data_IF_063646179999
#
_entry.id   IF_063646179999
#
_cell.length_a   1.000
_cell.length_b   1.000
_cell.length_c   1.000
_cell.angle_alpha   90.00
_cell.angle_beta   90.00
_cell.angle_gamma   90.00
#
_symmetry.space_group_name_H-M   'P 1'
#
loop_
_entity.id
_entity.type
_entity.pdbx_description
1 polymer ?
#
# COMPACT_ATOMS: atom_id res chain seq x y z
N UNK A 1 -7.07 -15.28 -33.75
CA UNK A 1 -7.59 -15.90 -32.36
C UNK A 1 -5.83 -16.57 -32.01
N UNK A 2 -5.24 -16.01 -30.48
CA UNK A 2 -4.56 -16.41 -30.02
C UNK A 2 -4.76 -15.72 -28.55
N UNK A 3 -4.44 -16.43 -27.32
CA UNK A 3 -4.59 -16.52 -25.94
C UNK A 3 -3.66 -15.52 -25.73
N UNK A 4 -3.54 -14.36 -25.76
CA UNK A 4 -2.09 -13.49 -24.43
C UNK A 4 -3.46 -13.56 -22.89
N UNK A 5 -3.57 -14.92 -22.39
CA UNK A 5 -3.57 -14.80 -20.96
C UNK A 5 -2.65 -14.40 -20.49
N UNK A 6 -2.31 -13.31 -20.42
CA UNK A 6 -1.64 -12.28 -19.17
C UNK A 6 -2.46 -11.94 -18.02
N UNK A 7 -1.70 -13.55 -17.47
CA UNK A 7 -2.29 -13.27 -16.08
C UNK A 7 -2.65 -12.40 -15.04
N UNK A 8 -3.79 -12.51 -14.24
CA UNK A 8 -4.36 -12.38 -13.05
C UNK A 8 -2.99 -11.61 -12.60
N UNK A 9 -2.61 -10.57 -12.58
CA UNK A 9 -0.92 -9.67 -12.04
C UNK A 9 -1.71 -9.37 -10.48
N UNK A 10 -0.87 -10.87 -9.72
CA UNK A 10 -1.19 -10.68 -8.21
C UNK A 10 -1.52 -9.32 -8.11
N UNK A 11 -2.19 -8.48 -7.05
CA UNK A 11 -1.87 -7.00 -7.02
C UNK A 11 -1.12 -6.71 -5.92
N UNK A 12 0.35 -7.68 -5.65
CA UNK A 12 0.98 -7.63 -4.79
C UNK A 12 1.97 -7.10 -5.39
N UNK A 13 2.47 -5.60 -5.11
CA UNK A 13 3.66 -4.97 -5.85
C UNK A 13 5.02 -5.03 -5.08
N UNK A 14 6.09 -4.10 -5.39
CA UNK A 14 7.21 -3.77 -4.59
C UNK A 14 7.44 -2.33 -4.99
N UNK A 15 7.67 -1.16 -4.03
CA UNK A 15 7.82 0.03 -4.01
C UNK A 15 9.69 0.11 -3.59
N UNK A 16 10.11 0.88 -4.45
CA UNK A 16 11.54 1.04 -3.82
C UNK A 16 12.01 2.22 -3.43
N UNK A 17 12.39 2.54 -2.49
CA UNK A 17 12.67 3.71 -1.94
C UNK A 17 14.19 3.58 -1.24
N UNK A 18 14.94 4.54 -1.18
CA UNK A 18 16.28 4.55 -0.92
C UNK A 18 16.99 3.41 -0.94
N UNK A 19 16.96 2.25 -1.72
CA UNK A 19 17.18 0.99 -2.51
C UNK A 19 17.16 -0.07 -1.88
N UNK A 20 15.89 0.29 -0.48
CA UNK A 20 15.02 -0.72 -0.30
C UNK A 20 13.89 -1.10 -0.90
N UNK A 21 13.34 -2.79 -0.98
CA UNK A 21 12.25 -2.60 -1.33
C UNK A 21 11.05 -2.80 -0.49
N UNK A 22 9.65 -2.33 -0.46
CA UNK A 22 8.93 -2.53 0.36
C UNK A 22 7.53 -3.00 -0.10
N UNK A 23 6.68 -4.01 0.42
CA UNK A 23 5.71 -4.59 -0.17
C UNK A 23 4.69 -3.77 -0.32
N UNK A 24 3.89 -3.35 -1.17
CA UNK A 24 2.41 -2.83 -1.23
C UNK A 24 1.71 -3.77 -2.36
N UNK A 25 0.39 -3.36 -2.04
CA UNK A 25 -0.85 -4.01 -2.77
C UNK A 25 -2.15 -3.40 -3.15
N UNK A 26 -2.32 -3.56 -4.18
CA UNK A 26 -3.74 -2.68 -4.69
C UNK A 26 -4.94 -3.24 -4.29
N UNK A 27 -5.67 -2.17 -3.79
CA UNK A 27 -6.83 -3.22 -3.33
C UNK A 27 -7.60 -2.36 -3.25
N UNK A 28 -9.34 -3.12 -3.93
CA UNK A 28 -10.48 -2.89 -4.41
C UNK A 28 -11.25 -2.09 -2.81
N UNK A 29 -11.48 -1.36 -2.78
CA UNK A 29 -12.67 -0.68 -2.04
C UNK A 29 -14.03 -0.15 -1.97
N UNK A 30 -14.83 -1.23 -1.75
CA UNK A 30 -16.17 -0.41 -2.05
C UNK A 30 -16.83 -0.31 -0.70
N UNK A 31 -16.73 1.15 -0.28
CA UNK A 31 -17.01 1.48 0.67
C UNK A 31 -18.11 2.98 0.11
N UNK A 32 -18.29 3.32 1.44
CA UNK A 32 -19.39 4.56 1.44
C UNK A 32 -18.46 6.04 0.88
N UNK A 33 -17.34 5.77 1.89
CA UNK A 33 -16.43 7.27 1.52
C UNK A 33 -15.58 6.69 0.33
N UNK A 34 -15.14 5.20 0.65
CA UNK A 34 -14.10 5.08 -0.22
C UNK A 34 -14.35 4.14 -1.22
N UNK A 35 -14.20 4.78 -2.42
CA UNK A 35 -13.84 3.75 -3.69
C UNK A 35 -13.29 3.66 -4.45
N UNK A 36 -12.99 2.49 -5.09
CA UNK A 36 -12.15 2.27 -6.30
C UNK A 36 -10.81 1.34 -5.55
N UNK A 37 -9.88 1.38 -6.62
CA UNK A 37 -8.21 0.69 -6.25
C UNK A 37 -7.77 2.05 -5.58
N UNK A 38 -7.25 0.94 -4.50
CA UNK A 38 -6.04 1.84 -3.91
C UNK A 38 -4.82 1.41 -3.12
N UNK A 39 -3.59 2.36 -3.66
CA UNK A 39 -2.36 1.40 -3.06
C UNK A 39 -2.08 1.11 -1.81
N UNK A 40 -1.99 0.53 -0.76
CA UNK A 40 -1.94 0.24 0.53
C UNK A 40 0.03 -0.58 0.78
N UNK A 41 0.26 -0.12 1.79
CA UNK A 41 2.19 -0.29 1.85
C UNK A 41 1.93 -0.38 3.36
N UNK A 42 3.36 -0.51 4.27
CA UNK A 42 3.41 -1.35 4.99
C UNK A 42 4.41 -0.08 5.98
N UNK A 43 3.95 -0.48 7.24
CA UNK A 43 4.64 0.69 8.69
C UNK A 43 6.13 0.75 8.43
N UNK A 44 6.41 0.07 8.15
CA UNK A 44 8.21 -0.26 7.71
C UNK A 44 8.10 1.13 6.61
N UNK A 45 7.77 1.02 5.56
CA UNK A 45 7.60 2.01 4.44
C UNK A 45 7.76 3.19 4.98
N UNK A 46 6.41 3.62 5.86
CA UNK A 46 6.17 5.21 6.77
C UNK A 46 7.10 5.59 7.43
N UNK A 47 7.69 4.91 8.09
CA UNK A 47 8.95 4.82 9.36
C UNK A 47 10.22 5.32 8.29
N UNK A 48 10.59 4.51 7.16
CA UNK A 48 11.50 5.56 6.27
C UNK A 48 11.19 6.13 5.79
N UNK A 49 10.56 6.84 5.34
CA UNK A 49 9.87 8.01 4.66
C UNK A 49 9.91 9.63 5.74
N UNK A 50 9.61 9.35 7.06
CA UNK A 50 10.13 10.02 8.25
C UNK A 50 11.11 10.63 8.45
N UNK A 51 11.47 11.16 9.04
CA UNK A 51 12.46 11.60 10.05
C UNK A 51 12.43 11.48 11.31
N UNK A 52 13.30 11.11 12.70
CA UNK A 52 13.08 11.39 14.07
C UNK A 52 12.02 12.83 14.47
N UNK A 53 12.16 13.68 13.34
CA UNK A 53 11.07 14.59 14.08
C UNK A 53 10.13 14.72 13.69
N UNK A 54 9.04 13.86 12.62
CA UNK A 54 8.39 13.66 12.09
C UNK A 54 8.12 14.65 10.56
N UNK A 55 9.48 14.93 10.35
CA UNK A 55 9.24 15.25 8.54
C UNK A 55 9.67 14.28 7.60
N UNK A 56 8.49 14.23 6.68
CA UNK A 56 9.68 13.75 4.96
C UNK A 56 11.28 13.48 5.23
N UNK A 57 11.99 12.88 5.06
CA UNK A 57 13.11 12.70 4.69
C UNK A 57 13.32 13.30 3.43
N UNK A 58 12.47 13.72 2.18
CA UNK A 58 12.70 13.89 1.28
C UNK A 58 11.96 14.28 0.72
N UNK A 59 11.98 15.07 -0.22
CA UNK A 59 10.65 15.77 -1.33
C UNK A 59 9.87 13.86 -2.25
N UNK A 60 10.77 13.26 -2.23
CA UNK A 60 10.45 11.92 -3.07
C UNK A 60 9.79 10.84 -2.06
N UNK A 61 10.12 11.12 -0.58
CA UNK A 61 9.22 10.61 0.70
C UNK A 61 8.00 10.87 0.44
N UNK A 62 7.90 12.57 0.46
CA UNK A 62 7.00 12.87 0.37
C UNK A 62 6.00 12.86 -0.46
N UNK A 63 6.17 12.53 -1.74
CA UNK A 63 5.86 12.09 -2.73
C UNK A 63 5.32 10.24 -3.35
N UNK A 64 6.10 9.68 -2.36
CA UNK A 64 5.65 8.07 -2.24
C UNK A 64 4.51 8.23 -1.44
N UNK A 65 4.78 9.31 -0.20
CA UNK A 65 3.47 8.93 0.76
C UNK A 65 2.26 9.55 0.17
N UNK A 66 1.67 10.07 -0.54
CA UNK A 66 1.14 10.85 -1.27
C UNK A 66 0.50 9.69 -2.43
N UNK A 67 1.29 8.88 -2.71
CA UNK A 67 0.31 7.63 -3.40
C UNK A 67 -0.49 6.90 -2.43
N UNK A 68 0.13 6.17 -1.29
CA UNK A 68 0.04 5.68 -0.39
C UNK A 68 -1.69 5.52 0.28
N UNK A 69 -2.56 5.53 0.41
CA UNK A 69 -3.67 5.33 0.73
C UNK A 69 -3.94 5.27 2.28
N UNK A 70 -3.41 3.68 2.58
CA UNK A 70 -2.99 3.70 3.92
C UNK A 70 -1.60 2.64 4.25
N UNK A 71 -1.23 2.79 5.83
CA UNK A 71 -0.12 1.79 5.95
C UNK A 71 -0.48 0.81 6.77
N UNK A 72 -0.18 -0.32 6.50
CA UNK A 72 -0.75 -1.63 8.01
C UNK A 72 0.78 -2.03 8.09
N UNK A 73 0.42 -2.82 9.39
CA UNK A 73 1.93 -3.56 9.83
C UNK A 73 2.47 -4.63 9.01
N UNK A 74 3.59 -4.75 8.67
CA UNK A 74 4.23 -5.32 8.05
C UNK A 74 3.68 -7.05 7.56
N UNK A 75 3.42 -7.22 8.56
CA UNK A 75 2.93 -9.14 8.47
C UNK A 75 1.12 -9.40 7.71
N UNK A 76 0.44 -8.35 8.04
CA UNK A 76 -0.66 -8.18 7.40
C UNK A 76 -0.52 -7.71 5.89
N UNK A 77 0.44 -7.13 5.25
CA UNK A 77 0.21 -7.24 3.68
C UNK A 77 0.24 -8.43 2.90
N UNK A 78 0.37 -9.76 3.60
CA UNK A 78 0.35 -10.68 3.01
C UNK A 78 -1.09 -11.28 3.46
N UNK A 79 -1.86 -11.12 4.24
CA UNK A 79 -2.66 -11.84 4.61
C UNK A 79 -3.70 -11.92 3.71
N UNK A 80 -5.05 -12.53 3.32
CA UNK A 80 -6.07 -12.26 2.60
C UNK A 80 -6.68 -11.25 2.33
N UNK A 81 -6.77 -10.41 1.08
CA UNK A 81 -7.93 -9.77 0.92
C UNK A 81 -8.91 -8.98 2.05
N UNK A 82 -9.71 -10.33 1.80
CA UNK A 82 -11.04 -9.91 2.94
C UNK A 82 -10.37 -8.92 4.16
N UNK A 83 -9.40 -9.87 4.72
CA UNK A 83 -8.60 -9.25 6.10
C UNK A 83 -8.41 -8.02 6.35
N UNK A 84 -7.56 -7.56 5.06
CA UNK A 84 -6.98 -6.31 5.23
C UNK A 84 -8.11 -5.24 4.80
N UNK A 85 -9.09 -5.81 3.83
CA UNK A 85 -10.42 -4.66 3.77
C UNK A 85 -10.93 -4.78 5.07
N UNK A 86 -11.42 -5.48 5.98
CA UNK A 86 -11.73 -5.57 6.81
C UNK A 86 -11.17 -4.48 8.00
N UNK A 87 -9.57 -4.81 8.22
CA UNK A 87 -8.21 -3.79 8.50
C UNK A 87 -8.67 -2.60 8.80
N UNK A 88 -8.13 -2.16 7.52
CA UNK A 88 -8.91 -1.14 7.25
C UNK A 88 -9.49 -0.35 7.32
N UNK A 89 -10.98 -0.77 6.94
CA UNK A 89 -12.41 -0.90 7.11
C UNK A 89 -12.08 -0.02 8.72
N UNK A 90 -11.69 -1.14 9.79
CA UNK A 90 -12.14 -0.51 11.23
C UNK A 90 -10.80 0.45 11.62
N UNK A 91 -9.86 0.94 10.64
CA UNK A 91 -8.85 2.01 10.93
C UNK A 91 -9.69 3.47 10.50
N UNK A 92 -10.20 3.37 9.63
CA UNK A 92 -10.82 4.79 8.72
C UNK A 92 -12.50 4.74 9.68
N UNK A 93 -13.04 4.00 9.92
CA UNK A 93 -14.14 4.08 10.77
C UNK A 93 -14.31 4.90 12.12
#
# INVERSE_FOLDING_TARGET
>A
MRHDDLDDVEDIGLLRFEGEDYPTRLIAFDLPEISGKHLISVDSLDVALMTKDGCYVSEEARAVDEKIFVYVPDKMIDAEENTLIQYVKEMVA
#
